data_IF_097418047986
#
_entry.id   IF_097418047986
#
_cell.length_a   1.000
_cell.length_b   1.000
_cell.length_c   1.000
_cell.angle_alpha   90.00
_cell.angle_beta   90.00
_cell.angle_gamma   90.00
#
_symmetry.space_group_name_H-M   'P 1'
#
loop_
_entity.id
_entity.type
_entity.pdbx_description
1 polymer ?
#
# COMPACT_ATOMS: atom_id res chain seq x y z
N UNK A 1 -23.55 -3.39 61.10
CA UNK A 1 -22.93 -4.70 60.30
C UNK A 1 -22.40 -4.29 59.22
N UNK A 2 -20.93 -4.26 59.74
CA UNK A 2 -20.32 -3.86 58.29
C UNK A 2 -19.72 -4.76 57.59
N UNK A 3 -19.82 -4.62 55.95
CA UNK A 3 -19.49 -6.41 55.41
C UNK A 3 -17.82 -5.79 54.98
N UNK A 4 -16.90 -6.54 55.79
CA UNK A 4 -15.99 -6.26 55.56
C UNK A 4 -15.27 -6.74 53.64
N UNK A 5 -14.77 -5.94 52.64
CA UNK A 5 -14.72 -6.14 52.10
C UNK A 5 -13.79 -7.41 51.34
N UNK A 6 -13.84 -7.86 50.42
CA UNK A 6 -12.97 -9.41 49.92
C UNK A 6 -11.32 -9.07 50.14
N UNK A 7 -10.88 -9.92 50.90
CA UNK A 7 -9.41 -9.83 51.40
C UNK A 7 -8.23 -9.59 49.76
N UNK A 8 -7.30 -8.65 50.59
CA UNK A 8 -6.34 -7.91 49.38
C UNK A 8 -5.99 -9.30 48.52
N UNK A 9 -5.80 -10.57 49.33
CA UNK A 9 -5.00 -11.64 48.66
C UNK A 9 -5.53 -12.29 47.47
N UNK A 10 -7.22 -12.12 47.49
CA UNK A 10 -8.05 -12.79 46.78
C UNK A 10 -8.31 -11.41 45.72
N UNK A 11 -7.96 -10.23 45.59
CA UNK A 11 -7.58 -9.29 44.77
C UNK A 11 -6.64 -9.28 43.75
N UNK A 12 -5.33 -9.46 44.68
CA UNK A 12 -4.12 -9.72 43.68
C UNK A 12 -4.11 -11.08 43.03
N UNK A 13 -4.91 -12.55 43.00
CA UNK A 13 -5.29 -13.68 42.60
C UNK A 13 -6.20 -13.55 41.71
N UNK A 14 -7.21 -13.11 41.93
CA UNK A 14 -8.19 -12.84 40.41
C UNK A 14 -7.70 -11.88 39.31
N UNK A 15 -6.94 -10.61 39.84
CA UNK A 15 -6.13 -9.72 38.66
C UNK A 15 -5.25 -10.51 38.26
N UNK A 16 -4.29 -11.64 38.55
CA UNK A 16 -3.37 -12.39 38.17
C UNK A 16 -3.80 -13.20 37.06
N UNK A 17 -4.96 -14.18 37.55
CA UNK A 17 -5.43 -14.98 36.85
C UNK A 17 -6.32 -14.16 35.50
N UNK A 18 -6.90 -13.40 35.68
CA UNK A 18 -7.31 -12.33 34.48
C UNK A 18 -6.62 -11.93 33.68
N UNK A 19 -5.51 -11.66 34.27
CA UNK A 19 -4.27 -10.77 32.99
C UNK A 19 -3.77 -12.66 32.31
N UNK A 20 -3.55 -14.00 32.80
CA UNK A 20 -2.90 -14.97 32.46
C UNK A 20 -4.31 -15.32 31.78
N UNK A 21 -5.24 -15.60 31.65
CA UNK A 21 -6.69 -15.87 30.40
C UNK A 21 -6.58 -15.03 29.48
N UNK A 22 -5.87 -13.74 29.28
CA UNK A 22 -6.33 -12.95 28.60
C UNK A 22 -4.37 -13.11 27.48
N UNK A 23 -3.66 -12.84 28.25
CA UNK A 23 -2.34 -14.16 27.14
C UNK A 23 -2.60 -14.83 26.68
N UNK A 24 -3.10 -16.46 27.36
CA UNK A 24 -3.37 -17.24 26.76
C UNK A 24 -4.35 -16.97 25.80
N UNK A 25 -5.04 -16.20 25.66
CA UNK A 25 -5.83 -15.89 24.21
C UNK A 25 -5.55 -15.32 23.40
N UNK A 26 -4.71 -14.32 23.71
CA UNK A 26 -3.90 -13.56 22.72
C UNK A 26 -3.50 -14.64 21.66
N UNK A 27 -2.43 -15.07 22.81
CA UNK A 27 -1.50 -16.51 22.11
C UNK A 27 -2.22 -17.51 21.00
N UNK A 28 -3.67 -17.78 21.62
CA UNK A 28 -4.35 -18.87 20.85
C UNK A 28 -4.73 -17.85 19.20
N UNK A 29 -5.20 -16.74 19.64
CA UNK A 29 -5.48 -15.78 18.58
C UNK A 29 -4.32 -15.88 17.29
N UNK A 30 -2.86 -15.83 17.97
CA UNK A 30 -1.63 -15.50 17.71
C UNK A 30 -1.22 -16.99 16.58
N UNK A 31 -1.80 -17.73 17.30
CA UNK A 31 -1.25 -19.05 16.94
C UNK A 31 -2.53 -19.33 15.46
N UNK A 32 -4.14 -19.46 15.52
CA UNK A 32 -4.97 -19.68 14.49
C UNK A 32 -4.15 -18.46 13.60
N UNK A 33 -3.98 -17.32 13.41
CA UNK A 33 -3.51 -16.59 12.74
C UNK A 33 -2.31 -16.91 11.82
N UNK A 34 -2.28 -17.29 10.01
CA UNK A 34 -1.71 -17.76 9.52
C UNK A 34 -0.30 -16.73 9.20
N UNK A 35 -0.23 -15.32 9.69
CA UNK A 35 0.44 -14.51 9.09
C UNK A 35 1.71 -14.43 10.94
N UNK A 36 0.77 -14.61 12.01
CA UNK A 36 1.65 -14.67 13.19
C UNK A 36 2.07 -16.10 14.04
N UNK A 37 1.34 -16.93 13.09
CA UNK A 37 1.61 -18.79 13.68
C UNK A 37 2.47 -19.12 13.22
N UNK A 38 3.79 -18.32 12.28
CA UNK A 38 5.05 -18.73 11.80
C UNK A 38 5.58 -17.49 12.40
N UNK A 39 6.77 -17.23 12.57
CA UNK A 39 7.55 -16.19 12.81
C UNK A 39 9.40 -16.25 12.39
N UNK A 40 9.07 -16.78 11.35
CA UNK A 40 10.37 -17.28 10.73
C UNK A 40 10.83 -16.32 9.96
N UNK A 41 10.58 -15.25 9.20
CA UNK A 41 10.80 -13.94 8.15
C UNK A 41 12.10 -13.49 8.47
N UNK A 42 12.68 -13.31 7.14
CA UNK A 42 14.34 -12.57 7.52
C UNK A 42 14.27 -11.53 6.95
N UNK A 43 15.39 -10.38 7.21
CA UNK A 43 14.78 -9.21 7.12
C UNK A 43 15.07 -8.74 5.56
N UNK A 44 15.27 -9.53 4.43
CA UNK A 44 14.90 -8.94 3.25
C UNK A 44 13.07 -9.92 2.56
N UNK A 45 12.40 -10.64 3.27
CA UNK A 45 11.13 -11.10 3.31
C UNK A 45 10.79 -9.62 3.71
N UNK A 46 10.69 -8.87 4.57
CA UNK A 46 10.41 -7.49 4.70
C UNK A 46 10.66 -6.69 3.76
N UNK A 47 11.88 -6.50 3.15
CA UNK A 47 11.89 -6.03 1.98
C UNK A 47 11.12 -6.18 0.81
N UNK A 48 10.89 -7.26 -0.01
CA UNK A 48 10.19 -8.10 -0.96
C UNK A 48 8.58 -7.64 -0.37
N UNK A 49 7.72 -8.05 0.63
CA UNK A 49 6.60 -7.58 1.21
C UNK A 49 6.07 -6.16 1.34
N UNK A 50 7.36 -5.10 1.90
CA UNK A 50 7.23 -3.63 1.44
C UNK A 50 6.88 -3.53 0.13
N UNK A 51 7.86 -3.85 -0.72
CA UNK A 51 7.95 -4.01 -2.10
C UNK A 51 6.51 -4.12 -2.64
N UNK A 52 6.16 -5.06 -2.03
CA UNK A 52 4.99 -5.60 -3.07
C UNK A 52 3.33 -4.75 -2.33
N UNK A 53 3.58 -4.51 -1.22
CA UNK A 53 2.77 -3.66 -0.63
C UNK A 53 2.67 -2.20 -0.90
N UNK A 54 3.71 -1.45 -1.55
CA UNK A 54 4.07 -0.04 -1.64
C UNK A 54 3.63 -0.13 -3.68
N UNK A 55 4.67 -0.82 -4.02
CA UNK A 55 5.09 -0.77 -5.86
C UNK A 55 3.80 -1.33 -6.67
N UNK A 56 2.63 -1.22 -6.65
CA UNK A 56 1.67 -1.85 -7.51
C UNK A 56 0.60 -0.54 -8.57
N UNK A 57 -0.54 -0.68 -8.65
CA UNK A 57 -1.26 -0.23 -9.43
C UNK A 57 -1.07 1.34 -9.41
N UNK A 58 -0.78 1.99 -8.31
CA UNK A 58 -0.93 3.74 -8.27
C UNK A 58 0.83 3.95 -8.68
N UNK A 59 1.23 3.65 -9.26
CA UNK A 59 2.64 3.92 -9.66
C UNK A 59 2.14 4.61 -11.05
N UNK A 60 1.18 3.72 -11.92
CA UNK A 60 0.58 4.10 -12.79
C UNK A 60 -0.12 5.56 -13.10
N UNK A 61 -0.62 6.14 -11.98
CA UNK A 61 -0.96 7.04 -11.59
C UNK A 61 -0.29 8.34 -11.64
N UNK A 62 1.21 8.14 -11.21
CA UNK A 62 1.93 9.11 -10.92
C UNK A 62 2.25 10.37 -12.25
N UNK A 63 2.61 9.80 -13.13
CA UNK A 63 2.72 10.86 -14.46
C UNK A 63 1.57 11.78 -15.23
N UNK A 64 0.13 11.17 -14.67
CA UNK A 64 -1.03 11.76 -14.78
C UNK A 64 -0.62 13.17 -13.54
N UNK A 65 -0.62 12.40 -12.25
CA UNK A 65 -0.24 13.47 -10.95
C UNK A 65 0.62 14.27 -11.76
N UNK A 66 1.63 13.92 -12.08
CA UNK A 66 2.88 15.31 -12.49
C UNK A 66 2.17 15.77 -13.55
N UNK A 67 1.45 15.69 -14.28
CA UNK A 67 0.78 16.47 -15.23
C UNK A 67 -0.45 17.96 -14.82
N UNK A 68 -0.77 17.47 -13.72
CA UNK A 68 -1.86 18.02 -12.98
C UNK A 68 -1.24 19.27 -11.68
N UNK A 69 0.09 18.75 -11.52
CA UNK A 69 0.98 19.20 -10.82
C UNK A 69 2.28 20.37 -11.34
N UNK A 70 2.06 20.27 -12.71
CA UNK A 70 3.46 20.58 -13.37
C UNK A 70 4.73 20.15 -12.44
N UNK A 71 5.64 20.48 -13.55
CA UNK A 71 7.51 19.54 -13.11
C UNK A 71 7.67 20.69 -11.66
N UNK A 72 7.89 21.60 -11.24
CA UNK A 72 8.08 22.39 -10.10
C UNK A 72 7.43 21.97 -8.85
N UNK A 73 5.81 22.14 -8.67
CA UNK A 73 4.85 21.20 -7.35
C UNK A 73 4.98 19.78 -7.87
N UNK A 74 4.57 19.42 -8.83
CA UNK A 74 4.78 17.54 -9.39
C UNK A 74 6.12 17.33 -8.36
N UNK A 75 7.48 17.28 -8.85
CA UNK A 75 8.63 16.75 -7.87
C UNK A 75 8.77 17.01 -6.80
N UNK A 76 8.23 18.45 -6.65
CA UNK A 76 8.34 19.03 -5.10
C UNK A 76 7.55 17.42 -4.15
N UNK A 77 6.17 17.87 -4.40
CA UNK A 77 5.07 16.98 -4.16
C UNK A 77 5.71 15.55 -4.06
N UNK A 78 6.68 14.69 -5.18
CA UNK A 78 6.83 13.72 -5.39
C UNK A 78 8.04 12.77 -4.05
N UNK A 79 9.26 14.02 -4.04
CA UNK A 79 10.00 14.08 -3.14
C UNK A 79 9.77 14.38 -2.11
N UNK A 80 8.65 14.72 -1.32
CA UNK A 80 8.46 15.26 0.26
C UNK A 80 7.58 14.09 0.56
N UNK A 81 6.48 13.45 -0.71
CA UNK A 81 5.97 12.38 -0.15
C UNK A 81 6.67 10.92 0.46
N UNK A 82 7.75 11.12 -0.74
CA UNK A 82 8.70 10.19 -0.61
C UNK A 82 9.08 10.40 1.05
N UNK A 83 9.81 11.22 0.91
CA UNK A 83 10.55 11.07 2.55
C UNK A 83 9.54 11.12 4.03
N UNK A 84 8.13 11.95 3.84
CA UNK A 84 7.24 12.07 4.52
C UNK A 84 6.55 10.17 4.92
N UNK A 85 6.30 9.59 3.41
CA UNK A 85 6.07 8.27 3.68
C UNK A 85 7.31 7.43 4.79
N UNK A 86 8.63 7.34 4.42
CA UNK A 86 9.33 7.24 4.81
C UNK A 86 9.25 6.77 6.00
N UNK A 87 9.16 8.23 6.86
CA UNK A 87 9.54 8.75 7.84
C UNK A 87 8.14 8.10 8.86
N UNK A 88 6.47 8.30 8.19
CA UNK A 88 6.03 7.45 9.06
C UNK A 88 5.82 6.26 9.01
N UNK A 89 6.03 5.36 8.20
CA UNK A 89 6.69 4.21 8.20
C UNK A 89 8.32 3.44 9.27
N UNK A 90 8.96 4.42 9.19
CA UNK A 90 9.72 4.53 10.59
C UNK A 90 9.42 4.73 11.81
N UNK A 91 8.12 5.27 11.92
CA UNK A 91 7.61 5.73 13.13
C UNK A 91 6.58 4.38 13.44
N UNK A 92 5.77 4.00 12.86
CA UNK A 92 5.30 2.74 12.87
C UNK A 92 6.32 1.05 13.35
N UNK A 93 7.90 1.53 12.34
CA UNK A 93 8.36 -0.09 12.73
C UNK A 93 9.10 0.36 14.30
N UNK A 94 9.09 1.49 14.99
CA UNK A 94 9.39 1.86 16.11
C UNK A 94 8.32 1.60 17.11
N UNK A 95 7.54 1.87 16.59
CA UNK A 95 6.13 1.96 17.83
C UNK A 95 5.29 0.30 17.70
N UNK A 96 6.01 -0.55 17.14
CA UNK A 96 5.39 -2.13 16.89
C UNK A 96 6.15 -2.30 18.33
N UNK A 97 7.30 -2.29 18.89
CA UNK A 97 7.48 -3.07 20.62
C UNK A 97 8.25 -1.90 21.35
N UNK A 98 7.38 -0.38 20.93
CA UNK A 98 7.60 0.52 22.16
C UNK A 98 7.49 0.31 23.32
N UNK A 99 7.12 -0.98 23.65
CA UNK A 99 6.77 -1.30 24.64
C UNK A 99 7.54 -2.69 25.29
N UNK A 100 8.32 -2.22 26.35
CA UNK A 100 9.04 -3.81 26.92
C UNK A 100 8.52 -4.91 27.13
N UNK A 101 8.18 -6.15 25.76
CA UNK A 101 7.95 -6.96 26.50
C UNK A 101 5.99 -7.14 25.72
N UNK A 102 5.99 -6.17 24.97
CA UNK A 102 4.33 -5.81 24.14
C UNK A 102 4.72 -5.94 23.03
N UNK A 103 4.31 -6.66 22.28
CA UNK A 103 4.25 -6.13 20.71
C UNK A 103 3.34 -6.00 20.05
N UNK A 104 2.97 -4.66 19.38
CA UNK A 104 1.66 -4.46 18.59
C UNK A 104 2.07 -4.77 17.38
N UNK A 105 1.06 -6.02 16.96
CA UNK A 105 1.36 -6.76 16.34
C UNK A 105 0.28 -6.14 14.34
N UNK A 106 -0.81 -5.57 15.19
CA UNK A 106 -1.48 -4.83 14.45
C UNK A 106 -2.36 -3.27 14.58
N UNK A 107 -2.56 -2.79 13.47
CA UNK A 107 -2.67 -1.40 13.56
C UNK A 107 -3.57 -0.65 14.68
N UNK A 108 -4.94 -1.70 14.56
CA UNK A 108 -5.65 -1.44 15.75
C UNK A 108 -5.20 -1.42 17.25
N UNK A 109 -4.14 -2.37 17.75
CA UNK A 109 -3.61 -2.65 18.77
C UNK A 109 -3.16 -1.11 19.19
N UNK A 110 -2.76 -0.75 18.40
CA UNK A 110 -1.61 0.71 18.50
C UNK A 110 -2.68 1.43 18.71
N UNK A 111 -3.42 1.84 17.85
CA UNK A 111 -4.39 2.83 18.02
C UNK A 111 -5.33 2.41 19.51
N UNK A 112 -5.58 1.27 19.82
CA UNK A 112 -6.52 0.79 21.23
C UNK A 112 -5.07 1.33 22.70
N UNK A 113 -4.52 1.08 22.14
CA UNK A 113 -3.34 1.47 23.09
C UNK A 113 -3.12 3.33 23.37
N UNK A 114 -2.86 3.92 22.11
CA UNK A 114 -3.02 5.41 21.97
C UNK A 114 -4.25 5.77 22.55
N UNK A 115 -5.56 5.33 22.47
CA UNK A 115 -6.56 6.05 22.45
C UNK A 115 -7.79 5.65 23.33
N UNK A 116 -7.13 3.94 23.55
CA UNK A 116 -8.39 3.60 24.59
C UNK A 116 -8.46 2.34 23.77
N UNK A 117 -9.59 1.08 24.88
CA UNK A 117 -9.75 0.17 24.08
C UNK A 117 -11.16 0.62 23.32
N UNK A 118 -11.82 1.41 23.42
CA UNK A 118 -13.29 1.19 22.49
C UNK A 118 -12.66 2.48 21.75
N UNK A 119 -12.38 3.41 22.02
CA UNK A 119 -12.42 4.70 20.76
C UNK A 119 -11.21 5.10 19.76
N UNK A 120 -9.98 3.95 20.54
CA UNK A 120 -8.84 3.24 19.18
C UNK A 120 -9.83 2.29 17.96
N UNK A 121 -10.42 1.72 18.71
CA UNK A 121 -11.44 0.64 17.72
C UNK A 121 -11.64 1.83 16.55
N UNK A 122 -12.69 2.31 17.13
CA UNK A 122 -14.06 3.42 16.23
C UNK A 122 -12.68 4.25 15.53
N UNK A 123 -11.97 4.71 15.47
CA UNK A 123 -10.88 5.87 14.90
C UNK A 123 -10.20 4.91 13.62
N UNK A 124 -9.90 3.89 14.11
CA UNK A 124 -8.67 2.82 13.69
C UNK A 124 -9.67 2.21 12.36
N UNK A 125 -10.27 1.32 13.09
CA UNK A 125 -10.92 -0.22 12.16
C UNK A 125 -11.79 0.93 10.72
N UNK A 126 -12.77 1.72 11.34
CA UNK A 126 -13.38 2.39 9.73
C UNK A 126 -12.56 2.78 8.82
N UNK A 127 -11.46 3.75 9.20
CA UNK A 127 -10.17 3.94 8.34
C UNK A 127 -9.93 3.11 7.30
N UNK A 128 -9.18 1.97 8.44
CA UNK A 128 -8.38 0.75 7.70
C UNK A 128 -9.46 0.22 6.25
N UNK A 129 -10.58 0.14 7.09
CA UNK A 129 -11.84 -0.96 6.17
C UNK A 129 -11.46 0.29 5.32
N UNK A 130 -11.98 1.39 4.92
CA UNK A 130 -12.23 2.34 3.47
C UNK A 130 -10.79 1.85 2.73
N UNK A 131 -10.50 1.96 3.27
CA UNK A 131 -9.00 1.97 2.43
C UNK A 131 -8.55 0.75 1.58
N UNK A 132 -8.21 -0.05 2.83
CA UNK A 132 -8.70 -1.93 2.37
C UNK A 132 -10.26 -2.20 1.42
N UNK A 133 -10.97 -1.57 1.60
CA UNK A 133 -11.84 -1.99 0.80
C UNK A 133 -11.87 -0.90 -0.92
N UNK A 134 -11.05 0.29 -0.79
CA UNK A 134 -10.90 0.93 -1.67
C UNK A 134 -9.58 -0.02 -2.56
N UNK A 135 -8.90 -0.37 -1.92
CA UNK A 135 -7.46 -0.93 -2.69
C UNK A 135 -7.86 -1.55 -3.24
N UNK A 136 -8.84 -2.82 -2.78
CA UNK A 136 -9.26 -4.20 -3.10
C UNK A 136 -10.05 -3.81 -4.58
N UNK A 137 -10.88 -2.90 -4.76
CA UNK A 137 -12.10 -2.40 -5.91
C UNK A 137 -10.39 -1.73 -7.07
N UNK A 138 -10.04 -0.39 -6.52
CA UNK A 138 -8.71 -0.20 -7.72
C UNK A 138 -7.79 -1.37 -8.27
N UNK A 139 -7.30 -2.13 -7.68
CA UNK A 139 -6.68 -3.36 -8.09
C UNK A 139 -7.76 -4.37 -9.16
N UNK A 140 -8.95 -4.80 -8.40
CA UNK A 140 -10.05 -5.57 -9.38
C UNK A 140 -9.92 -4.78 -10.93
N UNK A 141 -10.18 -3.54 -10.87
CA UNK A 141 -10.49 -2.80 -11.65
C UNK A 141 -9.35 -2.80 -13.02
N UNK A 142 -8.38 -2.28 -12.11
CA UNK A 142 -6.96 -2.25 -12.68
C UNK A 142 -6.52 -3.43 -13.68
N UNK A 143 -6.73 -4.61 -12.77
CA UNK A 143 -6.31 -6.18 -13.09
C UNK A 143 -7.22 -6.23 -14.67
N UNK A 144 -8.53 -6.26 -14.51
CA UNK A 144 -9.48 -6.31 -15.36
C UNK A 144 -9.43 -5.76 -16.68
N UNK A 145 -8.87 -4.15 -16.65
CA UNK A 145 -8.35 -3.76 -18.07
C UNK A 145 -7.33 -4.23 -18.35
N UNK A 146 -6.26 -4.27 -17.58
CA UNK A 146 -4.65 -5.07 -17.97
C UNK A 146 -4.75 -6.66 -18.75
N UNK A 147 -6.08 -7.01 -18.52
CA UNK A 147 -6.21 -8.29 -19.02
C UNK A 147 -6.86 -8.03 -20.29
N UNK A 148 -8.30 -7.25 -20.63
CA UNK A 148 -8.79 -6.50 -21.42
C UNK A 148 -7.67 -5.92 -22.95
N UNK A 149 -7.00 -5.06 -22.00
CA UNK A 149 -5.58 -4.79 -23.22
C UNK A 149 -4.89 -5.88 -23.60
N UNK A 150 -4.64 -6.61 -22.67
CA UNK A 150 -3.85 -7.85 -23.46
C UNK A 150 -4.28 -8.43 -24.66
N UNK A 151 -6.03 -8.83 -24.46
CA UNK A 151 -6.91 -9.43 -25.19
C UNK A 151 -6.77 -8.29 -26.26
N UNK A 152 -7.21 -7.35 -26.31
CA UNK A 152 -7.32 -6.74 -27.18
C UNK A 152 -5.97 -6.60 -28.04
N UNK A 153 -4.84 -6.72 -28.01
CA UNK A 153 -3.55 -6.54 -28.12
C UNK A 153 -3.22 -7.95 -28.83
N UNK A 154 -3.61 -9.00 -28.52
CA UNK A 154 -3.41 -10.55 -28.72
C UNK A 154 -4.45 -10.80 -30.10
N UNK A 155 -5.40 -10.34 -30.24
CA UNK A 155 -6.26 -10.89 -30.59
C UNK A 155 -7.35 -9.65 -31.17
N UNK A 156 -6.51 -8.98 -32.29
CA UNK A 156 -7.24 -7.05 -32.43
C UNK A 156 -8.85 -7.62 -34.10
N UNK A 157 -8.66 -9.12 -34.04
CA UNK A 157 -9.85 -9.21 -34.98
C UNK A 157 -11.16 -10.12 -34.01
N UNK A 158 -10.48 -10.07 -32.76
CA UNK A 158 -11.40 -10.71 -31.49
C UNK A 158 -13.01 -9.75 -31.36
N UNK A 159 -13.74 -10.60 -31.30
CA UNK A 159 -15.02 -9.64 -30.75
C UNK A 159 -15.07 -8.89 -29.67
N UNK A 160 -15.43 -7.45 -29.40
CA UNK A 160 -14.91 -6.44 -28.70
C UNK A 160 -15.68 -7.58 -27.09
N UNK A 161 -15.23 -7.34 -25.64
CA UNK A 161 -16.19 -8.01 -24.52
C UNK A 161 -15.45 -6.61 -23.78
N UNK A 162 -17.00 -7.04 -23.10
CA UNK A 162 -16.79 -6.05 -21.75
C UNK A 162 -15.88 -5.69 -20.72
N UNK A 163 -15.56 -4.83 -20.67
CA UNK A 163 -14.63 -4.56 -19.38
C UNK A 163 -15.04 -5.53 -18.15
N UNK A 164 -16.36 -5.76 -17.71
CA UNK A 164 -17.08 -6.07 -16.54
C UNK A 164 -17.06 -8.03 -16.19
N UNK A 165 -16.28 -8.24 -17.32
CA UNK A 165 -16.31 -9.75 -17.62
C UNK A 165 -14.71 -10.21 -17.45
N UNK A 166 -13.36 -9.00 -17.83
CA UNK A 166 -12.88 -9.04 -17.18
C UNK A 166 -12.06 -8.50 -16.07
N UNK A 167 -12.90 -7.97 -15.16
CA UNK A 167 -13.14 -8.18 -14.09
C UNK A 167 -13.31 -9.23 -13.35
N UNK A 168 -14.53 -9.25 -13.76
CA UNK A 168 -15.05 -10.95 -13.05
C UNK A 168 -14.29 -12.02 -13.25
N UNK A 169 -13.25 -12.19 -14.50
CA UNK A 169 -12.35 -13.58 -14.61
C UNK A 169 -11.43 -13.16 -13.43
N UNK A 170 -10.75 -11.62 -13.54
CA UNK A 170 -9.41 -11.63 -12.54
C UNK A 170 -9.94 -11.51 -10.68
N UNK A 171 -10.95 -11.42 -10.59
CA UNK A 171 -11.87 -11.42 -9.47
C UNK A 171 -11.85 -13.13 -9.05
N UNK A 172 -12.32 -13.63 -10.31
CA UNK A 172 -12.67 -15.25 -9.74
C UNK A 172 -11.23 -16.00 -9.74
N UNK A 173 -10.21 -15.06 -9.97
CA UNK A 173 -8.61 -15.86 -9.84
C UNK A 173 -8.34 -15.36 -8.62
N UNK A 174 -8.60 -14.41 -8.29
CA UNK A 174 -8.14 -13.98 -7.04
C UNK A 174 -8.70 -14.28 -5.58
N UNK A 175 -10.01 -15.16 -5.74
CA UNK A 175 -11.15 -15.28 -4.95
C UNK A 175 -10.93 -16.79 -4.60
N UNK A 176 -10.18 -17.92 -5.53
CA UNK A 176 -9.53 -19.15 -5.61
C UNK A 176 -8.20 -18.90 -4.89
N UNK A 177 -7.45 -17.70 -5.06
CA UNK A 177 -6.16 -17.89 -4.55
C UNK A 177 -6.39 -16.93 -2.90
N UNK A 178 -7.52 -16.77 -2.52
CA UNK A 178 -7.44 -16.63 -1.32
C UNK A 178 -8.15 -17.36 -0.43
N UNK A 179 -8.29 -18.64 -1.17
CA UNK A 179 -8.64 -19.99 -0.22
C UNK A 179 -7.05 -20.83 0.17
N UNK A 180 -6.31 -20.27 -0.35
CA UNK A 180 -4.88 -20.59 -0.46
C UNK A 180 -4.46 -20.59 1.58
N UNK A 181 -3.87 -21.40 2.43
CA UNK A 181 -3.73 -21.12 3.67
C UNK A 181 -2.23 -20.38 4.04
N UNK A 182 -1.51 -20.15 2.72
CA UNK A 182 -0.02 -19.72 2.61
C UNK A 182 0.51 -18.93 1.78
N UNK A 183 0.72 -17.69 1.98
CA UNK A 183 1.47 -16.96 0.48
C UNK A 183 2.72 -16.52 0.59
N UNK A 184 3.25 -17.44 0.96
CA UNK A 184 5.12 -17.28 0.95
C UNK A 184 5.53 -17.54 -0.21
N UNK A 185 4.94 -17.90 -1.24
CA UNK A 185 5.27 -17.96 -2.50
C UNK A 185 4.96 -16.96 -3.43
N UNK A 186 3.85 -15.87 -3.02
CA UNK A 186 2.92 -14.86 -4.28
C UNK A 186 3.87 -13.54 -4.32
N UNK A 187 4.70 -13.35 -3.12
CA UNK A 187 6.19 -12.46 -3.06
C UNK A 187 6.75 -12.46 -4.37
N UNK A 188 7.02 -13.44 -4.62
CA UNK A 188 8.13 -13.68 -5.59
C UNK A 188 7.87 -13.32 -6.98
N UNK A 189 6.58 -13.73 -7.25
CA UNK A 189 5.94 -13.68 -8.31
C UNK A 189 5.57 -11.79 -8.50
N UNK A 190 5.31 -11.48 -7.95
CA UNK A 190 4.53 -9.83 -7.47
C UNK A 190 6.24 -9.10 -8.08
N UNK A 191 7.19 -9.68 -7.52
CA UNK A 191 8.23 -8.84 -7.81
C UNK A 191 8.71 -9.10 -9.39
N UNK A 192 8.55 -10.18 -9.58
CA UNK A 192 8.86 -10.55 -11.21
C UNK A 192 8.17 -10.02 -11.67
N UNK A 193 6.77 -10.25 -11.78
CA UNK A 193 5.67 -9.36 -12.67
C UNK A 193 5.97 -7.50 -12.64
N UNK A 194 6.51 -6.95 -11.48
CA UNK A 194 6.31 -5.41 -11.12
C UNK A 194 8.26 -4.99 -12.15
N UNK A 195 9.43 -6.15 -11.48
CA UNK A 195 10.59 -6.22 -12.58
C UNK A 195 9.97 -6.28 -14.10
N UNK A 196 9.30 -7.09 -14.38
CA UNK A 196 9.09 -7.44 -16.27
C UNK A 196 8.43 -5.94 -16.72
N UNK A 197 7.20 -5.38 -15.76
CA UNK A 197 6.43 -4.22 -15.96
C UNK A 197 7.16 -3.16 -16.35
N UNK A 198 8.43 -2.86 -15.53
CA UNK A 198 9.03 -2.03 -15.41
C UNK A 198 10.49 -1.97 -17.31
N UNK A 199 10.34 -3.00 -17.28
CA UNK A 199 11.16 -3.28 -18.38
C UNK A 199 10.55 -2.85 -19.92
N UNK A 200 9.51 -3.79 -19.32
CA UNK A 200 8.21 -3.35 -20.94
C UNK A 200 7.51 -1.95 -20.58
N UNK A 201 7.41 -0.88 -20.25
CA UNK A 201 6.79 0.50 -20.56
C UNK A 201 7.39 0.89 -21.90
N UNK A 202 6.61 0.13 -22.81
CA UNK A 202 6.43 0.87 -24.30
C UNK A 202 5.07 1.30 -23.96
N UNK A 203 5.70 2.82 -24.42
CA UNK A 203 5.10 3.96 -24.97
C UNK A 203 3.51 3.74 -24.86
N UNK A 204 2.81 4.59 -23.45
CA UNK A 204 1.23 4.33 -24.28
C UNK A 204 0.59 5.31 -24.73
N UNK A 205 0.37 4.79 -26.52
CA UNK A 205 0.10 5.99 -27.27
C UNK A 205 -1.89 6.48 -27.09
N UNK A 206 -1.45 7.68 -26.53
CA UNK A 206 -2.83 8.24 -26.96
C UNK A 206 -3.24 8.83 -25.32
N UNK A 207 -2.66 9.41 -23.97
CA UNK A 207 -3.03 9.91 -23.52
C UNK A 207 -3.00 11.31 -23.42
N UNK A 208 -3.10 12.07 -23.33
CA UNK A 208 -3.45 14.09 -23.42
C UNK A 208 -3.24 14.17 -22.01
N UNK A 209 -1.49 14.95 -21.81
CA UNK A 209 -1.42 14.99 -20.13
C UNK A 209 -1.12 16.94 -20.45
N UNK A 210 -2.20 18.15 -21.14
CA UNK A 210 -2.05 18.97 -21.03
C UNK A 210 -2.53 19.51 -19.48
N UNK A 211 -2.42 21.13 -19.08
CA UNK A 211 -3.42 21.76 -18.29
C UNK A 211 -5.01 21.58 -18.81
N UNK A 212 -5.60 20.86 -18.12
CA UNK A 212 -7.18 20.80 -18.45
C UNK A 212 -8.41 21.34 -18.23
N UNK A 213 -7.77 22.19 -16.92
CA UNK A 213 -8.85 23.00 -16.22
C UNK A 213 -8.44 24.61 -16.77
N UNK A 214 -9.45 25.52 -17.35
CA UNK A 214 -9.69 26.92 -17.80
C UNK A 214 -9.94 27.58 -16.85
N UNK A 215 -10.68 26.89 -15.43
CA UNK A 215 -11.07 27.42 -14.37
C UNK A 215 -10.00 27.09 -13.10
N UNK A 216 -10.48 28.04 -12.27
CA UNK A 216 -9.73 28.78 -11.19
C UNK A 216 -9.85 27.05 -10.23
N UNK A 217 -11.23 27.05 -9.91
CA UNK A 217 -11.74 25.59 -9.19
C UNK A 217 -11.45 24.62 -9.89
N UNK A 218 -11.54 24.54 -11.22
CA UNK A 218 -10.91 22.74 -11.77
C UNK A 218 -9.33 22.70 -11.14
N UNK A 219 -8.76 23.61 -11.30
CA UNK A 219 -7.18 23.43 -11.16
C UNK A 219 -7.07 23.44 -9.72
N UNK A 220 -7.88 23.75 -8.77
CA UNK A 220 -7.79 23.32 -7.25
C UNK A 220 -8.06 22.15 -7.25
N UNK A 221 -8.97 21.17 -7.75
CA UNK A 221 -9.63 20.18 -7.83
C UNK A 221 -8.59 18.92 -8.13
N UNK A 222 -8.31 19.65 -9.49
CA UNK A 222 -7.17 18.85 -10.14
C UNK A 222 -6.10 18.24 -9.03
N UNK A 223 -5.49 19.63 -8.76
CA UNK A 223 -4.53 19.69 -7.67
C UNK A 223 -4.60 18.74 -6.58
N UNK A 224 -6.02 18.47 -5.51
CA UNK A 224 -6.55 17.57 -4.65
C UNK A 224 -6.14 16.00 -5.29
N UNK A 225 -6.90 16.31 -6.40
CA UNK A 225 -6.84 14.99 -7.39
C UNK A 225 -5.69 14.04 -7.04
N UNK A 226 -4.40 14.95 -7.90
CA UNK A 226 -2.89 14.69 -7.85
C UNK A 226 -2.43 14.06 -6.66
N UNK A 227 -2.94 15.22 -5.32
CA UNK A 227 -2.54 14.62 -4.29
C UNK A 227 -2.62 13.12 -3.81
N UNK A 228 -3.95 13.19 -4.15
CA UNK A 228 -4.76 11.76 -3.72
C UNK A 228 -3.93 10.58 -4.45
N UNK A 229 -3.14 10.98 -5.93
CA UNK A 229 -2.75 9.95 -6.84
C UNK A 229 -1.64 9.40 -6.37
N UNK A 230 -0.80 10.23 -5.87
CA UNK A 230 0.39 10.69 -5.17
C UNK A 230 0.29 9.79 -3.46
N UNK A 231 -1.10 9.80 -2.72
CA UNK A 231 -0.78 9.67 -1.73
C UNK A 231 -1.11 8.09 -1.64
N UNK A 232 -2.12 8.02 -3.29
CA UNK A 232 -2.44 6.22 -3.25
C UNK A 232 -1.11 5.46 -4.15
N UNK A 233 -0.28 6.15 -4.64
CA UNK A 233 0.68 5.14 -5.17
C UNK A 233 2.09 4.79 -4.05
N UNK A 234 1.95 5.93 -2.83
CA UNK A 234 2.44 5.24 -1.74
C UNK A 234 2.15 4.56 -0.71
N UNK A 235 0.51 4.03 -0.65
CA UNK A 235 -0.18 3.77 -0.01
C UNK A 235 0.44 2.01 0.29
N UNK A 236 0.36 1.56 1.84
CA UNK A 236 1.35 0.05 2.03
C UNK A 236 1.45 0.16 3.79
N UNK A 237 1.21 1.05 4.07
CA UNK A 237 1.68 1.51 5.92
C UNK A 237 0.71 0.57 6.37
N UNK A 238 -0.57 0.27 6.01
CA UNK A 238 -1.57 -0.59 6.49
C UNK A 238 -1.09 -1.71 6.90
N UNK A 239 -0.05 -2.40 6.35
CA UNK A 239 0.10 -3.82 6.51
C UNK A 239 1.21 -4.28 6.91
N UNK A 240 2.16 -3.12 7.19
CA UNK A 240 4.13 -3.18 7.38
C UNK A 240 3.74 -3.61 9.01
N UNK A 241 2.68 -3.17 9.84
CA UNK A 241 3.23 -4.35 10.97
C UNK A 241 2.76 -5.55 11.52
N UNK A 242 1.87 -5.59 10.27
CA UNK A 242 1.81 -7.42 10.33
C UNK A 242 3.22 -8.40 9.37
N UNK A 243 3.67 -7.40 8.93
CA UNK A 243 4.91 -8.08 8.04
C UNK A 243 5.74 -7.93 8.98
N UNK A 244 6.17 -6.87 10.04
CA UNK A 244 7.14 -6.81 11.09
C UNK A 244 6.99 -7.66 12.08
N UNK A 245 5.29 -8.27 12.53
CA UNK A 245 5.01 -9.82 12.97
C UNK A 245 5.39 -10.94 12.55
N UNK A 246 5.73 -10.85 11.56
CA UNK A 246 6.25 -12.14 10.86
C UNK A 246 7.61 -12.34 11.24
N UNK A 247 8.81 -11.27 11.44
CA UNK A 247 9.82 -11.13 12.07
C UNK A 247 10.27 -11.69 13.52
N UNK A 248 10.83 -12.85 13.69
CA UNK A 248 10.94 -13.12 15.39
C UNK A 248 11.79 -11.92 16.30
N UNK A 249 11.37 -12.18 16.75
CA UNK A 249 11.75 -10.93 18.27
C UNK A 249 12.35 -12.01 19.58
N UNK A 250 13.10 -11.17 19.91
CA UNK A 250 13.56 -11.37 21.47
C UNK A 250 13.88 -10.15 22.04
N UNK A 251 13.94 -10.28 23.29
CA UNK A 251 14.19 -9.23 24.56
C UNK A 251 15.74 -8.61 23.90
N UNK A 252 16.78 -9.23 23.42
CA UNK A 252 17.85 -8.98 22.92
C UNK A 252 18.45 -8.40 21.58
N UNK A 253 17.05 -9.51 20.65
CA UNK A 253 17.58 -9.10 19.38
C UNK A 253 15.73 -8.81 18.89
N UNK A 254 15.21 -7.34 19.06
CA UNK A 254 14.09 -6.88 18.31
C UNK A 254 13.64 -6.56 16.98
N UNK A 255 12.17 -6.60 16.77
CA UNK A 255 11.96 -7.44 15.13
C UNK A 255 12.87 -6.09 14.19
N UNK A 256 12.51 -4.59 15.11
CA UNK A 256 12.63 -3.10 14.50
C UNK A 256 14.48 -3.45 13.66
N UNK A 257 14.95 -3.58 14.18
CA UNK A 257 16.57 -3.83 13.25
C UNK A 257 16.45 -4.70 12.33
N UNK A 258 16.10 -5.75 12.12
CA UNK A 258 15.98 -6.37 10.52
C UNK A 258 14.54 -6.06 10.07
N UNK A 259 13.65 -5.25 10.58
CA UNK A 259 12.47 -4.87 9.65
C UNK A 259 13.30 -3.16 9.23
N UNK A 260 13.60 -2.49 9.71
CA UNK A 260 13.74 -1.40 9.36
C UNK A 260 15.41 -1.27 8.04
N UNK A 261 16.25 -2.11 8.13
CA UNK A 261 17.00 -2.78 7.22
C UNK A 261 15.79 -2.84 6.04
N UNK A 262 14.82 -3.78 5.96
CA UNK A 262 13.97 -4.02 5.13
C UNK A 262 13.35 -2.98 4.22
N UNK A 263 12.65 -1.83 5.23
CA UNK A 263 12.13 -1.14 4.84
C UNK A 263 13.34 -0.03 3.96
N UNK A 264 14.56 -0.13 4.47
CA UNK A 264 15.09 0.50 3.64
C UNK A 264 15.49 0.34 2.39
N UNK A 265 15.79 -0.62 2.10
CA UNK A 265 15.84 -1.22 0.94
C UNK A 265 14.82 -1.15 0.09
N UNK A 266 13.59 -1.64 0.86
CA UNK A 266 12.19 -1.18 0.19
C UNK A 266 11.79 0.16 -0.80
N UNK A 267 12.17 1.01 0.16
CA UNK A 267 12.12 2.59 0.06
C UNK A 267 13.32 3.28 -1.34
N UNK A 268 14.63 2.44 -1.26
CA UNK A 268 15.24 2.68 -2.32
C UNK A 268 14.89 1.90 -3.57
N UNK A 269 13.98 0.82 -3.59
CA UNK A 269 13.84 0.22 -5.17
C UNK A 269 12.32 1.25 -5.28
N UNK A 270 11.66 1.65 -4.44
CA UNK A 270 10.55 2.41 -4.55
C UNK A 270 10.95 3.62 -5.51
N UNK A 271 11.73 4.37 -4.49
CA UNK A 271 12.59 5.24 -5.38
C UNK A 271 13.22 5.17 -6.73
N UNK A 272 13.74 4.22 -7.43
CA UNK A 272 14.19 3.78 -8.49
C UNK A 272 12.91 3.67 -9.48
N UNK A 273 11.72 3.07 -8.53
CA UNK A 273 10.47 2.47 -9.87
C UNK A 273 10.04 4.12 -9.56
N UNK A 274 9.58 4.97 -9.02
CA UNK A 274 8.44 5.55 -9.33
C UNK A 274 8.92 6.77 -9.50
N UNK A 275 10.26 7.59 -9.46
CA UNK A 275 10.81 8.62 -9.75
C UNK A 275 10.69 8.76 -11.27
N UNK A 276 11.51 7.16 -11.99
CA UNK A 276 11.46 7.35 -13.27
C UNK A 276 10.23 7.34 -13.93
N UNK A 277 9.25 6.52 -13.65
CA UNK A 277 8.34 6.50 -13.87
C UNK A 277 7.13 7.79 -13.79
N UNK A 278 7.03 8.46 -13.50
CA UNK A 278 6.54 9.74 -12.55
C UNK A 278 7.38 10.71 -13.91
N UNK A 279 8.94 10.79 -13.60
CA UNK A 279 9.14 12.04 -14.43
C UNK A 279 9.70 11.48 -16.08
N UNK A 280 10.03 10.52 -16.33
CA UNK A 280 10.07 9.85 -17.73
C UNK A 280 8.76 10.52 -18.12
N UNK A 281 7.79 9.53 -17.36
CA UNK A 281 6.00 9.21 -18.11
C UNK A 281 5.41 10.85 -18.38
N UNK A 282 5.46 11.61 -17.79
CA UNK A 282 4.97 12.97 -17.67
C UNK A 282 6.22 13.92 -18.90
N UNK A 283 7.60 13.82 -18.72
CA UNK A 283 8.79 14.42 -19.99
C UNK A 283 8.00 13.67 -21.43
N UNK A 284 7.70 12.27 -21.39
CA UNK A 284 7.09 11.81 -22.91
C UNK A 284 5.79 12.21 -23.25
N UNK A 285 4.94 12.33 -22.38
CA UNK A 285 3.15 12.85 -22.27
C UNK A 285 3.46 14.44 -22.61
N UNK A 286 4.07 14.88 -22.17
CA UNK A 286 4.44 16.71 -22.63
C UNK A 286 5.23 16.98 -23.72
N UNK A 287 5.95 16.32 -24.59
CA UNK A 287 6.96 16.20 -25.57
C UNK A 287 5.63 16.23 -26.81
N UNK A 288 5.15 14.77 -25.96
CA UNK A 288 3.99 14.53 -27.60
C UNK A 288 2.94 15.64 -27.55
N UNK A 289 2.48 15.66 -26.87
CA UNK A 289 1.20 17.01 -26.54
C UNK A 289 1.87 17.88 -27.24
N UNK A 290 3.31 18.65 -27.18
CA UNK A 290 4.09 19.98 -27.97
C UNK A 290 3.85 19.92 -29.13
N UNK A 291 4.32 18.51 -29.61
CA UNK A 291 4.68 17.92 -31.12
C UNK A 291 3.03 17.64 -31.82
N UNK A 292 2.30 17.42 -30.87
CA UNK A 292 0.93 17.04 -31.77
C UNK A 292 0.12 18.80 -32.17
N UNK A 293 0.07 19.55 -30.85
CA UNK A 293 -0.46 20.64 -30.90
C UNK A 293 0.52 21.34 -32.56
N UNK A 294 2.05 21.90 -32.05
CA UNK A 294 2.26 22.28 -33.42
C UNK A 294 2.09 21.57 -34.51
N UNK A 295 2.01 20.29 -35.14
CA UNK A 295 1.25 19.56 -36.06
C UNK A 295 -0.05 20.46 -36.50
N UNK A 296 -0.51 20.36 -35.48
CA UNK A 296 -1.94 20.69 -35.85
C UNK A 296 -2.28 22.38 -35.66
N UNK A 297 -1.67 22.94 -35.36
CA UNK A 297 -0.79 24.28 -35.85
C UNK A 297 -0.44 24.99 -37.18
N UNK A 298 0.15 24.04 -37.89
CA UNK A 298 1.02 23.91 -38.93
C UNK A 298 0.15 23.83 -40.26
N UNK A 299 -1.09 22.88 -39.86
CA UNK A 299 -2.05 22.59 -40.95
C UNK A 299 -3.36 23.69 -40.85
N UNK A 300 -3.52 24.43 -39.62
CA UNK A 300 -4.06 25.34 -39.76
C UNK A 300 -3.94 26.76 -40.50
N UNK A 301 -2.48 27.24 -40.66
CA UNK A 301 -2.04 28.16 -41.14
C UNK A 301 -1.07 28.10 -42.74
N UNK A 302 -1.56 26.75 -43.12
CA UNK A 302 -0.69 26.74 -44.60
C UNK A 302 -2.05 26.07 -45.88
#
# INVERSE_FOLDING_TARGET
MGTAGPPLEAYETNTTHKSKMEIDRNKEINDWLPITSSRNAKWWYSAFHNVTAMVGAGVLSLPFAMSELGWGPGVVVLVLSWIITLYTLWQMVEMHEMVPGKRFDRYHELGQHAFGDRLGLWIVVPQQLVVEVGVCIVYMVTGGKSLKKFHDTVCPDCKSIRLTFFIMIFASVHFVLSQLPNFNSISGVSLAAAVMSLRRQGKQEGVDYGYKAHSTAGTVFNFFSALGDVAFAYAGHNVVLEIQATIPSTPEKPSKKPMWKGVLVAYLIVAICYFPVAIIGYWVSETKWRTTYSSALRNHVG
#
